data_IF_304894215490
#
_entry.id   IF_304894215490
#
_cell.length_a   1.000
_cell.length_b   1.000
_cell.length_c   1.000
_cell.angle_alpha   90.00
_cell.angle_beta   90.00
_cell.angle_gamma   90.00
#
_symmetry.space_group_name_H-M   'P 1'
#
loop_
_entity.id
_entity.type
_entity.pdbx_description
1 polymer ?
#
# COMPACT_ATOMS: atom_id res chain seq x y z
N UNK A 1 18.78 -18.69 -18.61
CA UNK A 1 19.62 -17.47 -18.62
C UNK A 1 21.14 -18.26 -18.77
N UNK A 2 21.33 -19.17 -19.68
CA UNK A 2 22.87 -19.84 -19.67
C UNK A 2 23.07 -20.43 -21.21
N UNK A 3 22.66 -19.74 -22.11
CA UNK A 3 22.38 -19.05 -23.57
C UNK A 3 23.33 -18.09 -24.23
N UNK A 4 23.29 -17.17 -23.74
CA UNK A 4 23.93 -15.82 -23.76
C UNK A 4 25.09 -15.15 -23.47
N UNK A 5 26.10 -16.47 -22.97
CA UNK A 5 27.30 -16.68 -22.80
C UNK A 5 28.15 -15.58 -21.60
N UNK A 6 26.99 -13.69 -21.34
CA UNK A 6 27.59 -13.12 -20.64
C UNK A 6 26.86 -13.39 -19.04
N UNK A 7 27.95 -14.28 -18.40
CA UNK A 7 28.20 -14.45 -16.94
C UNK A 7 27.64 -13.11 -15.67
N UNK A 8 27.51 -11.78 -16.18
CA UNK A 8 27.49 -10.72 -14.80
C UNK A 8 25.91 -10.17 -15.31
N UNK A 9 25.33 -10.90 -16.28
CA UNK A 9 23.92 -10.17 -16.56
C UNK A 9 22.62 -10.72 -14.95
N UNK A 10 22.96 -12.37 -14.68
CA UNK A 10 22.12 -12.69 -13.63
C UNK A 10 22.81 -12.22 -12.26
N UNK A 11 23.65 -11.50 -12.04
CA UNK A 11 23.98 -10.51 -11.18
C UNK A 11 23.21 -9.33 -11.17
N UNK A 12 23.06 -8.81 -12.22
CA UNK A 12 22.99 -7.66 -12.20
C UNK A 12 21.58 -7.64 -11.85
N UNK A 13 20.64 -9.06 -12.33
CA UNK A 13 19.46 -8.53 -12.49
C UNK A 13 18.77 -9.05 -11.01
N UNK A 14 19.78 -9.86 -10.42
CA UNK A 14 19.27 -10.48 -8.58
C UNK A 14 19.41 -8.86 -7.81
N UNK A 15 20.82 -8.38 -8.10
CA UNK A 15 20.86 -6.96 -7.44
C UNK A 15 19.74 -6.11 -7.60
N UNK A 16 19.13 -6.24 -9.02
CA UNK A 16 18.12 -4.72 -9.39
C UNK A 16 16.55 -5.46 -8.54
N UNK A 17 16.47 -6.59 -8.22
CA UNK A 17 15.71 -7.21 -8.08
C UNK A 17 15.30 -7.28 -6.12
N UNK A 18 16.62 -7.39 -5.75
CA UNK A 18 17.02 -6.76 -4.29
C UNK A 18 16.79 -5.29 -3.71
N UNK A 19 17.34 -4.50 -4.69
CA UNK A 19 17.16 -3.05 -4.52
C UNK A 19 15.93 -2.66 -4.70
N UNK A 20 15.39 -3.06 -5.56
CA UNK A 20 13.40 -2.42 -5.48
C UNK A 20 12.84 -3.28 -4.16
N UNK A 21 13.46 -4.51 -3.74
CA UNK A 21 12.60 -5.28 -2.54
C UNK A 21 12.80 -4.30 -1.50
N UNK A 22 14.15 -3.96 -1.36
CA UNK A 22 14.36 -2.97 -0.23
C UNK A 22 13.89 -1.76 -0.23
N UNK A 23 13.36 -1.00 -1.44
CA UNK A 23 12.89 0.29 -1.83
C UNK A 23 11.24 -0.06 -1.59
N UNK A 24 10.57 -1.12 -1.64
CA UNK A 24 9.31 -1.47 -1.51
C UNK A 24 8.88 -1.67 -0.02
N UNK A 25 9.90 -1.64 0.71
CA UNK A 25 10.00 -2.45 2.03
C UNK A 25 8.73 -1.14 3.08
N UNK A 26 7.55 -1.65 2.92
CA UNK A 26 6.61 -1.08 3.56
C UNK A 26 6.50 -0.56 5.53
N UNK A 27 7.94 0.03 5.33
CA UNK A 27 8.41 0.48 6.72
C UNK A 27 7.45 1.99 7.49
N UNK A 28 6.79 2.62 6.14
CA UNK A 28 5.85 3.59 7.06
C UNK A 28 4.60 3.42 7.05
N UNK A 29 4.42 1.99 6.53
CA UNK A 29 2.68 1.57 6.75
C UNK A 29 2.52 1.00 8.51
N UNK A 30 3.99 0.04 8.64
CA UNK A 30 3.80 -0.62 9.60
C UNK A 30 3.50 0.54 10.81
N UNK A 31 4.69 1.97 10.58
CA UNK A 31 5.06 2.80 11.90
C UNK A 31 3.34 3.60 11.79
N UNK A 32 2.88 3.48 11.13
CA UNK A 32 1.32 4.83 10.94
C UNK A 32 0.35 3.64 11.89
N UNK A 33 0.50 2.17 11.35
CA UNK A 33 -0.30 1.40 12.16
C UNK A 33 -0.19 1.51 13.67
N UNK A 34 0.91 1.01 14.07
CA UNK A 34 1.83 1.51 15.13
C UNK A 34 1.10 3.01 16.19
N UNK A 35 1.19 4.38 15.10
CA UNK A 35 1.13 5.55 15.54
C UNK A 35 -0.56 5.56 16.11
N UNK A 36 -1.54 4.58 14.87
CA UNK A 36 -2.95 4.31 15.51
C UNK A 36 -3.38 3.62 16.28
N UNK A 37 -2.39 2.75 17.27
CA UNK A 37 -2.55 1.80 17.72
C UNK A 37 -3.32 0.79 17.81
N UNK A 38 -2.96 0.46 16.47
CA UNK A 38 -3.56 -1.25 15.86
C UNK A 38 -2.37 -2.50 16.56
N UNK A 39 -1.16 -1.66 16.56
CA UNK A 39 0.23 -2.64 16.47
C UNK A 39 1.07 -2.33 18.28
N UNK A 40 1.38 -2.99 18.65
CA UNK A 40 2.36 -2.51 19.85
C UNK A 40 3.48 -1.54 19.59
N UNK A 41 2.82 -0.39 21.19
CA UNK A 41 3.89 0.85 20.97
C UNK A 41 6.04 0.50 20.88
N UNK A 42 6.32 -0.58 20.91
CA UNK A 42 7.37 -0.68 20.88
C UNK A 42 7.94 -0.29 19.39
N UNK A 43 6.89 -0.20 18.55
CA UNK A 43 7.28 -0.49 16.75
C UNK A 43 7.23 1.27 16.42
N UNK A 44 7.06 1.83 17.18
CA UNK A 44 7.08 3.08 17.43
C UNK A 44 8.40 4.05 17.16
N UNK A 45 9.42 3.36 18.07
CA UNK A 45 11.18 3.41 18.22
C UNK A 45 11.54 3.98 16.87
N UNK A 46 11.73 4.68 16.84
CA UNK A 46 12.81 5.75 15.46
C UNK A 46 14.28 5.39 15.62
N UNK A 47 15.40 5.74 14.70
CA UNK A 47 16.49 6.24 14.89
C UNK A 47 16.55 7.64 14.86
N UNK A 48 17.50 8.43 15.36
CA UNK A 48 18.15 9.81 15.02
C UNK A 48 18.00 10.16 14.01
N UNK A 49 17.66 9.25 13.19
CA UNK A 49 17.77 9.37 11.56
C UNK A 49 15.82 9.12 10.78
N UNK A 50 15.51 9.14 11.85
CA UNK A 50 13.61 8.73 11.72
C UNK A 50 13.48 7.65 11.26
N UNK A 51 14.51 6.70 11.45
CA UNK A 51 14.26 5.67 10.51
C UNK A 51 13.45 4.16 11.60
N UNK A 52 12.00 3.93 11.58
CA UNK A 52 11.64 2.53 12.34
C UNK A 52 12.42 1.53 12.56
N UNK A 53 13.68 1.04 13.27
CA UNK A 53 14.33 0.18 13.17
C UNK A 53 13.45 -1.58 12.99
N UNK A 54 12.66 -1.16 14.33
CA UNK A 54 11.28 -2.60 14.80
C UNK A 54 10.79 -3.13 13.64
N UNK A 55 9.97 -1.87 12.83
CA UNK A 55 9.11 -2.27 11.46
C UNK A 55 9.99 -2.64 10.49
N UNK A 56 11.70 -1.65 10.14
CA UNK A 56 12.73 -2.46 8.87
C UNK A 56 12.85 -3.61 9.63
N UNK A 57 12.92 -4.66 10.66
CA UNK A 57 13.40 -5.73 11.20
C UNK A 57 12.57 -6.68 10.50
N UNK A 58 10.97 -6.18 10.85
CA UNK A 58 9.67 -7.37 10.68
C UNK A 58 10.00 -7.25 9.11
N UNK A 59 9.53 -6.31 8.30
CA UNK A 59 9.47 -6.05 7.16
C UNK A 59 11.15 -7.36 6.15
N UNK A 60 12.15 -7.08 7.15
CA UNK A 60 13.15 -7.47 5.93
C UNK A 60 13.26 -9.46 6.22
N UNK A 61 12.53 -9.81 7.66
CA UNK A 61 12.43 -11.25 7.61
C UNK A 61 11.62 -11.99 6.26
N UNK A 62 10.86 -10.98 6.07
CA UNK A 62 10.13 -11.82 4.08
C UNK A 62 10.96 -11.59 3.00
N UNK A 63 11.73 -10.95 2.91
CA UNK A 63 12.92 -10.98 1.97
C UNK A 63 13.96 -12.04 1.98
N UNK A 64 14.22 -12.07 3.79
CA UNK A 64 15.28 -13.19 3.87
C UNK A 64 14.62 -14.72 3.37
N UNK A 65 13.07 -15.22 3.97
CA UNK A 65 12.39 -16.25 3.79
C UNK A 65 12.32 -16.15 2.56
N UNK A 66 12.22 -15.48 1.33
CA UNK A 66 12.41 -15.42 -0.19
C UNK A 66 13.63 -16.36 -0.81
N UNK A 67 14.69 -15.65 -0.26
CA UNK A 67 15.99 -16.21 -0.40
C UNK A 67 16.14 -17.57 0.05
N UNK A 68 15.97 -18.46 0.56
CA UNK A 68 16.00 -19.73 0.71
C UNK A 68 15.35 -20.32 -0.44
N UNK A 69 14.49 -19.71 -1.28
CA UNK A 69 14.18 -20.61 -2.99
C UNK A 69 15.48 -20.35 -3.64
N UNK A 70 17.05 -19.87 -3.72
CA UNK A 70 18.18 -20.11 -3.82
C UNK A 70 18.64 -21.53 -3.41
N UNK A 71 18.20 -22.68 -2.47
CA UNK A 71 18.38 -23.53 -2.12
C UNK A 71 17.46 -24.83 -3.00
N UNK A 72 18.02 -25.91 -3.34
CA UNK A 72 17.23 -26.71 -3.81
C UNK A 72 15.71 -27.34 -2.90
N UNK A 73 15.93 -27.38 -2.23
CA UNK A 73 14.60 -27.86 -1.53
C UNK A 73 13.23 -26.24 -1.13
N UNK A 74 13.36 -25.52 -1.23
CA UNK A 74 12.58 -23.98 -0.72
C UNK A 74 11.77 -23.49 -1.51
N UNK A 75 11.74 -24.11 -2.71
CA UNK A 75 10.38 -24.15 -3.87
C UNK A 75 8.95 -23.91 -3.30
N UNK A 76 8.89 -24.87 -2.50
CA UNK A 76 7.57 -25.32 -2.55
C UNK A 76 6.90 -24.51 -1.44
N UNK A 77 7.77 -24.10 -0.26
CA UNK A 77 7.70 -23.37 0.58
C UNK A 77 7.27 -21.77 0.50
N UNK A 78 7.83 -21.22 -0.59
CA UNK A 78 7.75 -20.12 -1.71
C UNK A 78 6.77 -19.86 -2.20
N UNK A 79 6.24 -21.05 -2.86
CA UNK A 79 5.02 -21.31 -4.03
C UNK A 79 3.86 -21.07 -2.49
N UNK A 80 4.13 -21.94 -1.35
CA UNK A 80 3.05 -21.69 -0.51
C UNK A 80 3.14 -19.88 0.14
N UNK A 81 3.47 -19.59 0.13
CA UNK A 81 3.79 -17.83 0.72
C UNK A 81 3.48 -16.71 -0.37
N UNK A 82 3.69 -17.30 -1.67
CA UNK A 82 3.49 -16.78 -2.58
C UNK A 82 1.50 -16.48 -2.78
N UNK A 83 1.21 -17.71 -2.86
CA UNK A 83 -0.19 -18.02 -3.32
C UNK A 83 -1.02 -17.61 -2.00
N UNK A 84 -0.73 -17.19 -0.27
CA UNK A 84 -1.32 -16.64 0.37
C UNK A 84 -0.72 -15.28 0.48
N UNK A 85 0.02 -14.44 -0.26
CA UNK A 85 0.29 -13.54 -0.44
C UNK A 85 -0.79 -12.66 -1.63
N UNK A 86 -0.82 -13.81 -2.88
CA UNK A 86 -1.79 -13.71 -3.89
C UNK A 86 -3.22 -13.40 -3.36
N UNK A 87 -3.76 -14.39 -2.96
CA UNK A 87 -5.00 -14.58 -2.15
C UNK A 87 -5.33 -13.98 -1.12
N UNK A 88 -4.48 -13.39 -0.01
CA UNK A 88 -4.95 -12.19 0.98
C UNK A 88 -4.96 -10.79 0.18
N UNK A 89 -4.05 -10.22 -0.78
CA UNK A 89 -4.09 -9.20 -1.97
C UNK A 89 -5.78 -9.37 -2.55
N UNK A 90 -6.13 -10.20 -3.08
CA UNK A 90 -7.36 -10.56 -3.54
C UNK A 90 -8.61 -10.00 -2.46
N UNK A 91 -8.54 -10.58 -1.65
CA UNK A 91 -9.13 -10.23 -0.17
C UNK A 91 -9.10 -8.60 0.02
N UNK A 92 -8.06 -8.30 0.15
CA UNK A 92 -8.07 -6.66 -0.18
C UNK A 92 -8.68 -5.80 -0.61
N UNK A 93 -8.37 -5.92 -2.22
CA UNK A 93 -9.38 -5.62 -3.04
C UNK A 93 -10.32 -5.63 -3.02
N UNK A 94 -11.12 -6.86 -2.47
CA UNK A 94 -12.67 -6.93 -2.34
C UNK A 94 -12.92 -5.88 -1.11
N UNK A 95 -12.49 -6.34 -0.09
CA UNK A 95 -12.95 -5.16 1.05
C UNK A 95 -12.36 -3.55 0.42
N UNK A 96 -11.44 -3.10 0.21
CA UNK A 96 -11.13 -1.92 -0.63
C UNK A 96 -12.66 -1.50 -1.00
N UNK A 97 -13.13 -2.60 -2.31
CA UNK A 97 -14.04 -1.76 -2.78
C UNK A 97 -15.47 -1.89 -1.83
N UNK A 98 -15.96 -2.73 -0.79
CA UNK A 98 -17.05 -2.70 -0.32
C UNK A 98 -17.17 -1.09 0.81
N UNK A 99 -15.47 -1.19 1.26
CA UNK A 99 -14.91 0.65 2.19
C UNK A 99 -16.01 1.40 0.92
N UNK A 100 -15.37 1.64 -0.02
CA UNK A 100 -15.72 2.47 -0.74
C UNK A 100 -17.09 2.74 -1.26
N UNK A 101 -17.68 1.87 -1.29
CA UNK A 101 -18.75 1.37 -1.59
C UNK A 101 -20.29 2.03 -0.33
N UNK A 102 -19.51 1.99 0.77
CA UNK A 102 -20.12 2.49 2.17
C UNK A 102 -20.04 4.27 2.64
N UNK A 103 -18.43 4.12 2.04
CA UNK A 103 -18.06 5.70 1.83
C UNK A 103 -18.96 6.40 1.08
N UNK A 104 -19.05 5.68 -0.36
CA UNK A 104 -20.29 6.47 -1.48
C UNK A 104 -21.87 6.71 -0.70
N UNK A 105 -22.35 5.35 -0.19
CA UNK A 105 -23.88 5.61 0.42
C UNK A 105 -23.51 6.61 1.84
N UNK A 106 -22.09 6.89 2.51
CA UNK A 106 -22.61 7.63 3.43
C UNK A 106 -22.13 9.33 2.93
N UNK A 107 -21.25 9.34 1.88
CA UNK A 107 -21.39 10.94 1.51
C UNK A 107 -23.10 11.38 0.75
N UNK A 108 -23.66 10.17 0.06
CA UNK A 108 -25.14 10.37 -0.06
C UNK A 108 -26.15 11.15 0.83
N UNK A 109 -25.98 10.23 2.13
CA UNK A 109 -26.62 10.29 3.49
C UNK A 109 -26.74 11.44 4.37
N UNK A 110 -25.38 12.13 3.93
CA UNK A 110 -25.09 13.44 4.71
C UNK A 110 -25.32 14.40 3.49
N UNK A 111 -25.37 14.59 2.56
CA UNK A 111 -25.28 15.34 1.56
C UNK A 111 -23.77 16.45 1.65
N UNK A 112 -23.01 15.48 1.47
CA UNK A 112 -21.42 16.35 1.52
C UNK A 112 -21.15 16.35 -0.44
N UNK A 113 -20.93 17.39 -1.04
CA UNK A 113 -21.04 17.17 -2.42
C UNK A 113 -19.66 16.98 -2.59
N UNK A 114 -19.41 15.76 -3.86
CA UNK A 114 -18.59 15.41 -4.16
C UNK A 114 -17.29 15.87 -4.41
N UNK A 115 -17.91 17.13 -5.66
CA UNK A 115 -16.98 18.30 -6.54
C UNK A 115 -15.96 18.88 -5.23
N UNK A 116 -16.10 18.65 -3.66
CA UNK A 116 -15.32 18.96 -2.47
C UNK A 116 -14.20 18.65 -2.78
N UNK A 117 -13.98 17.11 -3.06
CA UNK A 117 -12.97 16.55 -2.74
C UNK A 117 -12.21 16.72 -4.33
N UNK A 118 -10.31 16.45 -3.59
CA UNK A 118 -9.45 17.03 -4.58
C UNK A 118 -9.50 15.43 -5.94
N UNK A 119 -9.99 14.79 -5.67
CA UNK A 119 -10.27 13.75 -6.56
C UNK A 119 -11.79 12.96 -6.55
N UNK A 120 -12.40 13.05 -7.90
CA UNK A 120 -13.35 12.44 -8.31
C UNK A 120 -13.30 11.54 -9.55
N UNK A 121 -13.49 10.27 -9.54
CA UNK A 121 -13.15 9.55 -10.62
C UNK A 121 -14.77 9.57 -11.63
N UNK A 122 -14.47 9.82 -12.99
CA UNK A 122 -15.81 10.19 -13.45
C UNK A 122 -17.10 8.82 -13.67
N UNK A 123 -16.79 7.69 -13.20
CA UNK A 123 -17.75 6.07 -13.48
C UNK A 123 -18.11 6.02 -12.02
N UNK A 124 -17.90 6.56 -10.88
CA UNK A 124 -18.35 6.31 -9.58
C UNK A 124 -19.83 6.28 -9.73
N UNK A 125 -20.97 5.36 -8.84
CA UNK A 125 -20.15 4.34 -8.35
C UNK A 125 -20.15 3.04 -9.16
N UNK A 126 -20.87 2.84 -10.06
CA UNK A 126 -20.47 2.20 -10.85
C UNK A 126 -19.24 1.23 -11.29
N UNK A 127 -18.25 1.86 -11.35
CA UNK A 127 -16.74 0.94 -11.51
C UNK A 127 -16.25 0.43 -10.12
N UNK A 128 -17.07 0.71 -9.08
CA UNK A 128 -17.15 0.14 -8.01
C UNK A 128 -17.52 -1.30 -7.81
N UNK A 129 -18.83 -1.74 -8.36
CA UNK A 129 -19.45 -2.36 -8.67
C UNK A 129 -18.77 -3.66 -9.65
N UNK A 130 -18.38 -3.21 -10.54
CA UNK A 130 -17.78 -3.65 -11.75
C UNK A 130 -16.59 -4.21 -10.73
N UNK A 131 -15.72 -3.34 -10.40
CA UNK A 131 -14.57 -4.12 -9.64
C UNK A 131 -14.61 -5.33 -8.54
N UNK A 132 -15.85 -5.05 -7.67
CA UNK A 132 -16.44 -6.03 -6.44
C UNK A 132 -16.68 -7.30 -7.51
N UNK A 133 -17.71 -7.27 -8.54
CA UNK A 133 -17.89 -8.79 -9.26
C UNK A 133 -16.77 -8.85 -10.00
N UNK A 134 -16.03 -8.28 -10.18
CA UNK A 134 -14.50 -8.86 -11.25
C UNK A 134 -13.73 -9.71 -9.79
N UNK A 135 -13.26 -9.31 -8.60
CA UNK A 135 -12.51 -9.32 -7.94
C UNK A 135 -13.08 -10.97 -7.05
N UNK A 136 -14.79 -10.88 -6.67
CA UNK A 136 -15.26 -11.58 -6.44
C UNK A 136 -15.11 -13.13 -7.13
N UNK A 137 -15.42 -12.81 -8.69
CA UNK A 137 -15.47 -13.95 -10.02
C UNK A 137 -14.01 -14.19 -9.51
N UNK A 138 -13.28 -13.53 -10.01
CA UNK A 138 -11.55 -14.04 -9.52
C UNK A 138 -11.41 -15.11 -8.39
N UNK A 139 -11.93 -14.68 -7.79
CA UNK A 139 -11.94 -15.37 -6.04
C UNK A 139 -12.75 -16.70 -6.29
N UNK A 140 -13.65 -16.68 -6.61
CA UNK A 140 -14.56 -18.20 -6.96
C UNK A 140 -13.76 -18.73 -7.93
N UNK A 141 -13.15 -18.40 -9.33
CA UNK A 141 -12.49 -19.07 -10.15
C UNK A 141 -11.35 -19.42 -9.80
N UNK A 142 -9.97 -18.70 -8.89
CA UNK A 142 -9.16 -18.83 -8.13
C UNK A 142 -8.68 -20.51 -8.27
N UNK A 143 -9.40 -21.34 -7.54
CA UNK A 143 -9.87 -22.54 -6.67
C UNK A 143 -10.25 -23.47 -7.42
N UNK A 144 -10.46 -23.19 -8.98
CA UNK A 144 -11.40 -23.87 -9.80
C UNK A 144 -10.14 -25.36 -10.16
N UNK A 145 -8.65 -25.33 -10.51
CA UNK A 145 -7.94 -26.11 -10.56
C UNK A 145 -8.34 -27.59 -9.14
N UNK A 146 -8.43 -27.47 -8.13
CA UNK A 146 -8.92 -28.15 -6.55
C UNK A 146 -10.35 -29.19 -7.20
N UNK A 147 -11.38 -28.63 -8.25
CA UNK A 147 -12.10 -29.77 -8.65
C UNK A 147 -12.06 -30.28 -9.74
N UNK A 148 -10.86 -29.98 -10.86
CA UNK A 148 -10.61 -30.68 -12.04
C UNK A 148 -9.38 -31.47 -12.31
N UNK A 149 -9.53 -32.65 -11.49
CA UNK A 149 -7.94 -33.20 -11.10
C UNK A 149 -8.19 -34.43 -9.92
N UNK A 150 -7.64 -34.36 -8.71
CA UNK A 150 -7.64 -34.58 -7.37
C UNK A 150 -8.40 -33.98 -6.22
N UNK A 151 -9.75 -34.56 -5.91
CA UNK A 151 -10.06 -33.85 -4.44
C UNK A 151 -9.09 -34.18 -3.65
N UNK A 152 -7.86 -33.35 -3.15
CA UNK A 152 -6.82 -33.40 -2.06
C UNK A 152 -7.53 -32.44 -1.04
N UNK A 153 -7.78 -32.80 0.18
CA UNK A 153 -7.82 -31.81 1.15
C UNK A 153 -6.85 -30.72 1.10
N UNK A 154 -5.69 -31.30 1.25
CA UNK A 154 -4.46 -30.01 1.50
C UNK A 154 -4.43 -29.46 0.36
N UNK A 155 -5.04 -29.69 -0.94
CA UNK A 155 -4.90 -28.47 -1.82
C UNK A 155 -5.77 -27.94 -1.85
N UNK A 156 -7.25 -27.79 -1.25
CA UNK A 156 -8.34 -27.40 -0.83
C UNK A 156 -7.99 -25.86 -0.09
N UNK A 157 -7.90 -27.17 1.18
CA UNK A 157 -7.13 -25.93 2.26
C UNK A 157 -5.69 -25.07 1.66
N UNK A 158 -4.96 -25.33 1.37
CA UNK A 158 -3.58 -24.31 0.54
C UNK A 158 -4.52 -23.28 -0.07
N UNK A 159 -5.60 -23.74 -1.23
CA UNK A 159 -5.94 -22.70 -1.99
C UNK A 159 -7.14 -21.81 -0.94
N UNK A 160 -8.14 -22.25 -0.22
CA UNK A 160 -9.07 -21.75 -0.18
C UNK A 160 -8.96 -20.90 1.51
N UNK A 161 -7.42 -21.40 1.79
CA UNK A 161 -7.42 -20.85 3.64
C UNK A 161 -7.71 -19.66 3.29
N UNK A 162 -6.72 -18.86 2.65
CA UNK A 162 -7.05 -16.83 2.85
C UNK A 162 -8.12 -16.72 2.45
N UNK A 163 -8.94 -17.39 1.16
CA UNK A 163 -10.35 -16.93 1.01
C UNK A 163 -11.26 -16.96 2.33
N UNK A 164 -11.44 -18.13 3.23
CA UNK A 164 -12.13 -18.37 4.26
C UNK A 164 -11.01 -17.88 5.90
N UNK A 165 -10.12 -17.46 5.47
CA UNK A 165 -9.64 -16.75 6.51
C UNK A 165 -10.49 -15.22 6.50
N UNK A 166 -10.39 -14.42 5.45
CA UNK A 166 -10.95 -13.10 5.84
C UNK A 166 -12.30 -13.04 6.68
N UNK A 167 -13.68 -14.04 6.28
CA UNK A 167 -14.57 -13.64 6.60
C UNK A 167 -14.38 -14.20 8.78
N UNK A 168 -13.45 -15.44 8.79
CA UNK A 168 -13.28 -15.70 10.28
C UNK A 168 -12.61 -14.69 10.79
N UNK A 169 -11.58 -13.71 10.26
CA UNK A 169 -10.61 -13.06 10.78
C UNK A 169 -11.46 -11.75 11.06
N UNK A 170 -12.59 -11.33 9.81
CA UNK A 170 -13.46 -10.17 10.51
C UNK A 170 -14.37 -10.47 11.27
N UNK A 171 -15.25 -11.59 11.42
CA UNK A 171 -15.61 -12.35 12.25
C UNK A 171 -15.08 -12.16 13.75
N UNK A 172 -13.76 -12.84 13.85
CA UNK A 172 -13.16 -12.82 15.31
C UNK A 172 -13.07 -11.62 15.64
N UNK A 173 -12.35 -10.91 14.70
CA UNK A 173 -12.75 -9.02 15.11
C UNK A 173 -13.54 -8.64 15.90
N UNK A 174 -14.75 -8.53 15.41
CA UNK A 174 -15.80 -8.17 15.42
C UNK A 174 -16.22 -9.03 16.63
N UNK A 175 -16.31 -10.32 16.81
CA UNK A 175 -16.36 -11.17 18.23
C UNK A 175 -15.55 -10.58 19.54
N UNK A 176 -14.43 -10.35 19.10
CA UNK A 176 -13.58 -9.73 20.43
C UNK A 176 -13.35 -8.40 20.64
N UNK A 177 -13.69 -7.12 19.88
CA UNK A 177 -13.45 -5.87 20.08
C UNK A 177 -15.17 -5.27 19.94
N UNK A 178 -16.17 -6.15 20.16
CA UNK A 178 -17.46 -6.06 19.97
C UNK A 178 -18.09 -4.92 18.77
N UNK A 179 -17.38 -4.61 17.37
CA UNK A 179 -17.51 -3.10 16.96
C UNK A 179 -18.75 -3.43 16.16
N UNK A 180 -19.30 -2.03 16.35
CA UNK A 180 -20.59 -1.92 15.46
C UNK A 180 -20.80 -1.45 14.29
N UNK A 181 -21.08 -2.33 13.68
CA UNK A 181 -21.36 -1.78 11.93
C UNK A 181 -22.02 0.15 11.98
N UNK A 182 -21.24 0.96 11.82
CA UNK A 182 -21.46 2.23 11.95
C UNK A 182 -22.62 2.54 10.86
N UNK A 183 -23.73 3.20 11.28
CA UNK A 183 -25.11 3.53 10.08
C UNK A 183 -23.90 4.47 9.00
N UNK A 184 -24.62 3.97 8.14
CA UNK A 184 -23.80 5.42 6.54
C UNK A 184 -24.32 6.59 6.94
N UNK A 185 -25.19 7.52 8.19
CA UNK A 185 -25.53 8.74 8.67
C UNK A 185 -24.56 9.22 9.74
N UNK A 186 -24.08 8.09 10.59
CA UNK A 186 -22.95 8.49 11.63
C UNK A 186 -21.59 8.03 11.14
N UNK A 187 -21.56 8.05 9.82
CA UNK A 187 -20.11 7.57 9.43
C UNK A 187 -19.38 9.08 9.52
N UNK A 188 -18.01 9.18 10.60
CA UNK A 188 -17.61 10.46 10.53
C UNK A 188 -16.19 10.41 9.36
N UNK A 189 -17.28 11.57 8.34
CA UNK A 189 -16.38 12.38 6.94
C UNK A 189 -15.67 13.55 7.37
N UNK A 190 -15.94 14.03 8.56
CA UNK A 190 -15.08 15.43 8.83
C UNK A 190 -14.05 15.23 9.72
N UNK A 191 -14.07 14.11 10.91
CA UNK A 191 -12.18 14.42 11.64
C UNK A 191 -11.11 14.46 11.06
N UNK A 192 -11.20 13.51 9.73
CA UNK A 192 -9.31 13.91 8.99
C UNK A 192 -9.23 15.06 8.27
N UNK A 193 -10.60 15.16 7.56
CA UNK A 193 -10.77 16.39 6.28
C UNK A 193 -9.57 17.41 6.38
N UNK A 194 -9.44 17.77 8.16
CA UNK A 194 -8.54 19.11 7.70
C UNK A 194 -7.57 19.56 8.29
N UNK A 195 -6.57 17.81 8.66
CA UNK A 195 -5.65 17.90 8.41
C UNK A 195 -5.01 17.14 7.08
N UNK A 196 -6.04 16.31 6.14
CA UNK A 196 -5.36 15.39 5.01
C UNK A 196 -5.37 17.02 4.46
N UNK A 197 -6.53 17.68 3.89
CA UNK A 197 -6.36 18.95 3.48
C UNK A 197 -5.46 20.16 3.36
N UNK A 198 -4.98 20.33 4.59
CA UNK A 198 -3.79 20.77 5.01
C UNK A 198 -2.35 19.86 4.86
N UNK A 199 -2.38 19.16 4.70
CA UNK A 199 -0.93 18.25 4.19
C UNK A 199 -1.19 17.90 2.74
N UNK A 200 -2.33 18.47 2.02
CA UNK A 200 -1.90 18.18 0.55
C UNK A 200 -1.61 19.69 -0.17
N UNK A 201 -2.18 20.87 0.72
CA UNK A 201 -2.27 22.11 0.29
C UNK A 201 -0.38 22.94 0.36
N UNK A 202 0.14 21.83 1.60
CA UNK A 202 1.76 22.22 1.74
C UNK A 202 2.29 21.15 0.46
N UNK A 203 1.96 20.01 -0.19
CA UNK A 203 2.48 19.85 -0.89
C UNK A 203 2.36 20.01 -2.17
N UNK A 204 1.17 20.48 -2.76
CA UNK A 204 0.85 21.79 -3.99
C UNK A 204 1.99 22.92 -3.64
N UNK A 205 2.33 23.72 -2.70
CA UNK A 205 2.77 24.58 -2.82
C UNK A 205 4.38 24.49 -3.07
N UNK A 206 4.59 22.61 -2.33
CA UNK A 206 6.24 22.16 -2.77
C UNK A 206 6.43 21.85 -4.19
N UNK A 207 5.76 21.42 -4.79
CA UNK A 207 5.21 20.80 -6.31
C UNK A 207 5.85 21.96 -7.32
N UNK A 208 5.10 23.19 -7.23
CA UNK A 208 4.81 24.42 -7.90
C UNK A 208 5.97 24.73 -7.49
N UNK A 209 7.03 24.93 -6.12
CA UNK A 209 8.38 25.56 -6.30
C UNK A 209 9.05 24.44 -7.20
N UNK A 210 9.51 23.33 -6.54
CA UNK A 210 10.17 22.38 -7.36
C UNK A 210 10.00 22.79 -9.45
N UNK A 211 8.64 22.30 -9.68
CA UNK A 211 8.11 23.00 -11.34
C UNK A 211 9.01 24.06 -11.51
N UNK A 212 8.63 25.08 -10.68
CA UNK A 212 9.60 26.88 -11.10
C UNK A 212 10.40 26.41 -10.91
N UNK A 213 11.30 25.90 -9.68
CA UNK A 213 12.76 25.47 -9.64
C UNK A 213 13.63 24.82 -10.50
N UNK A 214 13.10 23.98 -11.13
CA UNK A 214 13.42 23.48 -12.52
C UNK A 214 13.09 23.73 -13.68
N UNK A 215 11.88 24.45 -14.14
CA UNK A 215 11.71 25.13 -15.12
C UNK A 215 12.78 26.28 -15.01
N UNK A 216 12.87 27.17 -14.15
CA UNK A 216 14.63 27.72 -14.02
C UNK A 216 16.04 27.35 -14.24
N UNK A 217 16.34 26.29 -13.84
CA UNK A 217 16.98 25.38 -14.07
C UNK A 217 17.14 24.88 -15.74
N UNK A 218 15.99 24.39 -16.48
CA UNK A 218 16.10 23.73 -17.47
C UNK A 218 15.81 25.45 -18.97
N UNK A 219 15.22 26.58 -18.04
CA UNK A 219 14.73 27.41 -19.11
C UNK A 219 15.21 28.88 -18.85
N UNK A 220 15.91 29.20 -17.15
CA UNK A 220 16.13 30.13 -17.32
C UNK A 220 17.98 29.94 -17.09
N UNK A 221 18.29 30.38 -18.25
CA UNK A 221 19.98 30.99 -18.67
C UNK A 221 19.98 31.54 -17.09
N UNK A 222 21.28 30.81 -16.32
CA UNK A 222 21.69 31.43 -14.88
C UNK A 222 21.96 33.24 -14.78
N UNK A 223 21.54 34.03 -14.46
CA UNK A 223 20.98 35.13 -14.78
C UNK A 223 22.31 35.33 -13.38
N UNK A 224 23.22 35.48 -13.31
CA UNK A 224 24.27 35.83 -12.24
C UNK A 224 23.94 37.44 -12.05
N UNK A 225 23.21 37.53 -11.15
CA UNK A 225 22.63 38.80 -10.33
C UNK A 225 21.85 38.80 -9.44
N UNK A 226 22.29 38.35 -8.32
CA UNK A 226 22.05 38.89 -7.09
C UNK A 226 22.81 38.47 -5.92
N UNK A 227 23.86 38.74 -6.04
CA UNK A 227 25.01 39.24 -5.25
C UNK A 227 25.77 40.32 -4.61
N UNK A 228 25.10 41.24 -4.99
CA UNK A 228 25.19 42.86 -5.08
C UNK A 228 24.50 43.62 -3.73
N UNK A 229 23.27 42.95 -3.61
CA UNK A 229 22.54 43.68 -2.52
C UNK A 229 22.87 42.93 -1.18
N UNK A 230 23.59 42.13 -1.07
CA UNK A 230 24.23 41.49 0.62
C UNK A 230 25.64 43.01 0.87
N UNK A 231 26.07 43.64 -0.07
CA UNK A 231 27.17 44.18 0.71
C UNK A 231 26.76 45.45 1.03
N UNK A 232 25.59 45.89 0.59
CA UNK A 232 24.94 47.31 0.81
C UNK A 232 23.96 47.93 2.31
N UNK A 233 24.01 46.55 3.15
CA UNK A 233 23.03 46.39 4.48
C UNK A 233 24.26 46.55 5.36
N UNK A 234 25.49 46.95 5.40
CA UNK A 234 26.39 46.95 6.45
C UNK A 234 25.58 47.80 7.35
N UNK A 235 25.31 47.17 8.52
CA UNK A 235 25.20 48.36 9.81
C UNK A 235 25.60 47.21 11.05
N UNK A 236 26.74 47.89 11.48
CA UNK A 236 27.29 48.95 12.56
C UNK A 236 26.59 47.76 14.23
#
# INVERSE_FOLDING_TARGET
MTNLGVGVLPHLVNALILSSVFAAGNTRNLYGLALDGYIPKVMTRCTKSGVPIYCLGVTLIFPCLLLLQLSNSGATVLDWLVNILTSGGLVNFIVMCIVYLRFHKACEAQGVDRTTLPYRAWFQPYSAWIALCMFCSIAICSGYTTFIGDFSAATFFTRYTMVLFAPVSYCGWKLIKRTRIIPAKEADLVWERPEIDAYEANLEEDKSSLLSAVGNMLFGGCKKGDEKDRESQGWS
#
